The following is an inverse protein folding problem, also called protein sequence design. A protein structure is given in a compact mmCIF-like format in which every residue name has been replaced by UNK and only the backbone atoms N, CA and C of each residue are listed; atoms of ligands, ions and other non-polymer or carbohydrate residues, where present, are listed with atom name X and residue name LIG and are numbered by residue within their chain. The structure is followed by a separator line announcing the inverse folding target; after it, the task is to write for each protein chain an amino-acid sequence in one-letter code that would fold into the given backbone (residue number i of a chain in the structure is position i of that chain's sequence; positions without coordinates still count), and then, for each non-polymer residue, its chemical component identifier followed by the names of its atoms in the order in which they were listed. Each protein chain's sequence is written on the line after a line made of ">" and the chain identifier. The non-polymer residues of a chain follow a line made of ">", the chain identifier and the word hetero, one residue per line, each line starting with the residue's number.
data_IF_279825921152
#
_entry.id   IF_279825921152
#
_cell.length_a   1.000
_cell.length_b   1.000
_cell.length_c   1.000
_cell.angle_alpha   90.00
_cell.angle_beta   90.00
_cell.angle_gamma   90.00
#
_symmetry.space_group_name_H-M   'P 1'
#
loop_
_entity.id
_entity.type
_entity.pdbx_description
1 polymer ?
#
# COMPACT_ATOMS: atom_id res chain seq x y z
N UNK A 1 19.42 1.11 -9.56
CA UNK A 1 19.92 -0.05 -9.35
C UNK A 1 18.92 -0.66 -8.61
N UNK A 2 18.20 -1.73 -8.72
CA UNK A 2 17.61 -2.71 -7.83
C UNK A 2 17.83 -3.55 -6.74
N UNK A 3 17.92 -3.18 -5.67
CA UNK A 3 18.22 -4.16 -5.06
C UNK A 3 17.18 -5.09 -3.88
N UNK A 4 16.77 -6.46 -4.05
CA UNK A 4 16.03 -7.50 -3.71
C UNK A 4 16.14 -7.12 -2.34
N UNK A 5 15.36 -6.81 -1.40
CA UNK A 5 15.58 -7.02 -0.10
C UNK A 5 14.58 -8.23 0.37
N UNK A 6 14.57 -8.91 -0.02
CA UNK A 6 13.97 -10.58 0.51
C UNK A 6 12.66 -10.85 0.25
N UNK A 7 12.23 -11.71 0.70
CA UNK A 7 10.72 -12.44 0.70
C UNK A 7 10.35 -12.61 2.46
N UNK A 8 9.34 -12.21 2.70
CA UNK A 8 8.44 -12.04 3.96
C UNK A 8 7.81 -13.29 4.15
N UNK A 9 8.11 -14.27 3.32
CA UNK A 9 7.32 -15.51 3.71
C UNK A 9 6.62 -16.22 5.01
N UNK A 10 7.07 -15.52 6.07
CA UNK A 10 6.59 -16.22 7.49
C UNK A 10 5.54 -15.24 7.96
N UNK A 11 5.80 -13.47 7.44
CA UNK A 11 4.50 -12.48 7.92
C UNK A 11 3.29 -12.40 6.41
N UNK A 12 4.09 -12.61 5.48
CA UNK A 12 3.04 -12.07 4.22
C UNK A 12 4.08 -12.23 3.21
N UNK A 13 3.26 -13.01 1.91
CA UNK A 13 3.76 -13.33 0.57
C UNK A 13 4.05 -12.22 -0.05
N UNK A 14 4.97 -11.15 0.09
CA UNK A 14 5.02 -10.04 -0.70
C UNK A 14 6.69 -10.24 -1.05
N UNK A 15 6.99 -9.71 -2.36
CA UNK A 15 8.20 -9.20 -2.47
C UNK A 15 8.58 -7.72 -2.43
N UNK A 16 9.38 -7.49 -1.61
CA UNK A 16 10.21 -6.19 -1.05
C UNK A 16 11.36 -5.68 -1.71
N UNK A 17 11.18 -4.65 -2.71
CA UNK A 17 12.71 -4.53 -3.33
C UNK A 17 13.15 -2.40 -2.67
N UNK A 18 14.26 -2.68 -2.94
CA UNK A 18 14.46 -1.19 -2.96
C UNK A 18 15.21 -0.61 -4.41
N UNK A 19 14.14 0.53 -4.79
CA UNK A 19 14.95 1.09 -5.68
C UNK A 19 14.87 2.30 -6.00
N UNK A 20 16.36 3.09 -6.15
CA UNK A 20 16.62 4.71 -5.67
C UNK A 20 16.13 5.16 -4.52
N UNK A 21 16.40 4.60 -3.35
CA UNK A 21 15.71 4.91 -1.75
C UNK A 21 14.37 4.53 -1.52
N UNK A 22 13.39 4.16 -2.83
CA UNK A 22 12.21 3.70 -2.72
C UNK A 22 11.69 2.31 -2.56
N UNK A 23 11.11 1.81 -1.60
CA UNK A 23 10.59 0.65 -1.05
C UNK A 23 9.30 0.38 -2.30
N UNK A 24 9.65 -0.04 -2.80
CA UNK A 24 8.04 -1.07 -4.06
C UNK A 24 7.98 -2.49 -3.12
N UNK A 25 6.68 -2.70 -2.59
CA UNK A 25 6.04 -3.94 -2.14
C UNK A 25 4.89 -4.54 -3.48
N UNK A 26 5.62 -5.42 -3.62
CA UNK A 26 4.03 -6.04 -4.49
C UNK A 26 4.35 -7.95 -3.94
N UNK A 27 2.69 -7.83 -3.69
CA UNK A 27 2.44 -9.25 -3.51
C UNK A 27 2.72 -10.17 -4.70
N UNK A 28 3.37 -11.53 -3.91
CA UNK A 28 3.43 -13.14 -4.71
C UNK A 28 2.12 -13.19 -5.62
N UNK A 29 2.25 -14.07 -6.35
CA UNK A 29 0.96 -15.08 -6.84
C UNK A 29 0.43 -15.79 -5.85
N UNK A 30 -1.35 -15.12 -5.32
CA UNK A 30 -1.79 -14.98 -4.40
C UNK A 30 -1.57 -14.36 -2.79
N UNK A 31 -1.00 -13.71 -2.92
CA UNK A 31 -0.41 -12.86 -1.77
C UNK A 31 -1.44 -11.58 -1.28
N UNK A 32 -1.71 -11.80 -0.47
CA UNK A 32 -2.64 -10.71 0.68
C UNK A 32 -1.35 -10.13 0.99
N UNK A 33 -1.44 -8.69 0.76
CA UNK A 33 -1.00 -7.68 1.96
C UNK A 33 -1.36 -7.20 2.89
N UNK A 34 -1.03 -7.37 4.44
CA UNK A 34 -1.29 -6.93 5.62
C UNK A 34 -1.09 -5.20 5.62
N UNK A 35 -1.57 -4.09 5.50
CA UNK A 35 -1.75 -2.93 5.70
C UNK A 35 -0.48 -2.34 7.08
N UNK A 36 -0.81 -3.47 8.56
CA UNK A 36 0.31 -3.13 9.52
C UNK A 36 1.23 -3.73 9.86
N UNK A 37 1.36 -4.79 8.87
CA UNK A 37 2.52 -5.68 8.91
C UNK A 37 3.64 -5.23 8.02
N UNK A 38 3.14 -4.09 7.26
CA UNK A 38 3.78 -3.36 6.05
C UNK A 38 5.00 -2.37 6.37
N UNK A 39 4.80 -1.82 7.20
CA UNK A 39 5.72 -0.73 8.16
C UNK A 39 6.76 -1.37 8.48
N UNK A 40 5.64 -2.35 9.78
CA UNK A 40 6.53 -3.54 10.65
C UNK A 40 7.92 -3.52 10.09
N UNK A 41 7.74 -4.62 8.83
CA UNK A 41 8.53 -4.99 7.38
C UNK A 41 9.60 -4.32 7.32
N UNK A 42 9.63 -2.96 6.82
CA UNK A 42 9.65 -2.14 6.01
C UNK A 42 10.98 -1.48 7.68
N UNK A 43 10.37 -1.17 8.49
CA UNK A 43 11.35 -1.07 9.81
C UNK A 43 12.53 -1.92 10.07
N UNK A 44 12.30 -2.90 10.21
CA UNK A 44 12.89 -4.24 10.63
C UNK A 44 13.98 -4.53 10.14
N UNK A 45 13.92 -3.92 8.65
CA UNK A 45 14.97 -4.12 7.21
C UNK A 45 16.32 -3.17 7.71
N UNK A 46 16.13 -2.60 8.67
CA UNK A 46 17.17 -1.27 8.74
C UNK A 46 17.46 -0.45 7.77
N UNK A 47 16.21 -0.57 6.60
CA UNK A 47 16.04 0.40 5.55
C UNK A 47 16.14 1.98 6.24
N UNK A 48 16.28 2.78 5.31
CA UNK A 48 15.68 4.25 5.57
C UNK A 48 15.37 4.27 4.71
N UNK A 49 13.74 4.48 4.45
CA UNK A 49 12.74 4.80 3.65
C UNK A 49 12.62 6.27 3.61
N UNK A 50 13.08 6.74 2.11
CA UNK A 50 12.15 7.92 1.87
C UNK A 50 10.87 8.26 1.08
N UNK A 51 10.79 7.00 0.29
CA UNK A 51 9.83 6.35 -0.20
C UNK A 51 8.56 5.40 -0.04
N UNK A 52 7.86 4.54 0.11
CA UNK A 52 7.37 3.65 -0.03
C UNK A 52 5.99 3.77 -0.77
N UNK A 53 5.99 2.89 -2.06
CA UNK A 53 4.97 2.23 -2.39
C UNK A 53 4.57 1.00 -2.66
N UNK A 54 3.15 0.59 -2.70
CA UNK A 54 2.80 -0.58 -2.79
C UNK A 54 1.74 -0.79 -4.18
N UNK A 55 1.76 -2.19 -4.29
CA UNK A 55 0.71 -2.77 -5.78
C UNK A 55 -0.15 -3.40 -4.89
N UNK A 56 -1.37 -2.96 -4.92
CA UNK A 56 -2.31 -3.76 -3.75
C UNK A 56 -3.66 -4.15 -4.52
N UNK A 57 -4.06 -5.00 -4.41
CA UNK A 57 -5.15 -5.95 -4.63
C UNK A 57 -6.71 -5.82 -3.85
N UNK A 58 -7.68 -5.64 -4.63
CA UNK A 58 -8.91 -5.22 -3.46
C UNK A 58 -9.66 -5.07 -4.21
N UNK A 59 -11.01 -4.92 -3.24
CA UNK A 59 -12.08 -3.83 -3.67
C UNK A 59 -12.37 -2.39 -3.08
N UNK A 60 -12.97 -1.55 -3.80
CA UNK A 60 -12.80 -0.52 -3.32
C UNK A 60 -14.60 -0.42 -1.94
N UNK A 61 -14.20 -0.06 -0.99
CA UNK A 61 -15.10 0.24 0.22
C UNK A 61 -15.14 1.78 0.78
N UNK A 62 -16.44 1.70 1.24
CA UNK A 62 -16.48 2.54 2.39
C UNK A 62 -16.61 2.48 3.73
N UNK A 63 -15.14 2.95 4.13
CA UNK A 63 -15.23 2.45 5.96
C UNK A 63 -16.13 3.21 7.00
N UNK A 64 -16.13 2.89 8.06
CA UNK A 64 -17.13 3.28 8.96
C UNK A 64 -17.23 4.77 9.21
N UNK A 65 -16.25 5.40 8.92
CA UNK A 65 -15.69 7.38 8.74
C UNK A 65 -16.50 7.44 7.59
N UNK A 66 -17.22 6.81 6.35
CA UNK A 66 -16.99 6.81 5.07
C UNK A 66 -16.20 7.49 4.09
N UNK A 67 -15.19 7.17 4.57
CA UNK A 67 -13.80 7.36 3.66
C UNK A 67 -13.53 6.45 2.76
N UNK A 68 -12.82 6.30 1.34
CA UNK A 68 -12.55 5.36 0.53
C UNK A 68 -11.70 4.53 1.28
N UNK A 69 -11.66 3.37 1.01
CA UNK A 69 -10.63 2.30 1.53
C UNK A 69 -10.18 1.11 0.13
N UNK A 70 -8.85 0.73 0.41
CA UNK A 70 -9.28 -0.65 -0.49
C UNK A 70 -8.95 -1.50 0.20
N UNK A 71 -9.89 -2.32 0.33
CA UNK A 71 -10.51 -3.52 0.98
C UNK A 71 -9.81 -4.66 0.33
N UNK A 72 -8.19 -5.26 0.52
CA UNK A 72 -7.13 -6.25 0.48
C UNK A 72 -7.61 -7.48 0.85
N UNK A 73 -8.77 -7.78 1.93
CA UNK A 73 -9.18 -9.04 2.63
C UNK A 73 -10.23 -8.41 3.59
N UNK A 74 -11.26 -9.77 3.99
CA UNK A 74 -11.92 -9.48 5.22
C UNK A 74 -11.36 -8.53 6.61
N UNK A 75 -11.41 -7.67 7.34
CA UNK A 75 -10.99 -6.60 8.22
C UNK A 75 -9.50 -6.30 7.90
N UNK A 76 -9.12 -6.12 6.61
CA UNK A 76 -7.71 -5.85 6.14
C UNK A 76 -7.99 -4.48 5.06
N UNK A 77 -7.23 -3.51 5.23
CA UNK A 77 -7.98 -2.56 4.06
C UNK A 77 -7.03 -1.24 4.17
N UNK A 78 -6.67 -0.81 3.22
CA UNK A 78 -5.48 0.95 2.95
C UNK A 78 -6.87 1.91 3.01
N UNK A 79 -6.88 2.65 4.14
CA UNK A 79 -7.52 4.27 3.91
C UNK A 79 -6.67 4.76 2.60
N UNK A 80 -7.32 5.34 1.28
CA UNK A 80 -7.46 5.66 1.28
C UNK A 80 -7.35 7.29 0.83
N UNK A 81 -6.04 8.26 0.93
CA UNK A 81 -5.74 9.57 0.88
C UNK A 81 -6.33 10.58 -0.21
N UNK A 82 -6.81 11.14 -0.11
CA UNK A 82 -7.89 12.19 -1.25
C UNK A 82 -6.56 12.71 -2.00
N UNK A 83 -6.72 12.62 -3.40
CA UNK A 83 -5.98 13.08 -4.14
C UNK A 83 -7.30 12.81 -5.87
N UNK A 84 -6.47 13.68 -6.81
CA UNK A 84 -7.23 13.69 -8.28
C UNK A 84 -7.47 12.34 -8.87
N UNK A 85 -6.89 11.45 -8.38
CA UNK A 85 -7.39 9.64 -9.27
C UNK A 85 -8.55 9.51 -8.16
N UNK A 86 -9.23 10.05 -6.70
CA UNK A 86 -9.81 9.60 -6.48
C UNK A 86 -11.16 9.67 -6.87
N UNK A 87 -11.65 10.62 -7.55
CA UNK A 87 -12.73 10.56 -8.43
C UNK A 87 -13.10 9.51 -9.60
N UNK A 88 -11.98 9.21 -9.68
CA UNK A 88 -12.00 7.45 -10.73
C UNK A 88 -12.48 6.70 -10.11
N UNK A 89 -11.97 6.23 -8.36
CA UNK A 89 -12.43 4.94 -7.90
C UNK A 89 -13.49 5.31 -7.23
N UNK A 90 -14.04 6.46 -6.66
CA UNK A 90 -15.43 6.67 -6.02
C UNK A 90 -16.35 6.26 -6.45
N UNK A 91 -16.99 5.84 -7.82
CA UNK A 91 -18.02 5.40 -8.88
C UNK A 91 -17.62 4.20 -8.43
N UNK A 92 -16.44 3.45 -7.92
CA UNK A 92 -16.14 2.09 -7.94
C UNK A 92 -16.56 1.35 -6.06
N UNK A 93 -17.07 2.47 -5.64
CA UNK A 93 -16.92 2.21 -4.01
C UNK A 93 -18.50 0.92 -3.82
N UNK A 94 -18.03 -0.36 -3.85
CA UNK A 94 -18.98 -0.71 -2.72
C UNK A 94 -19.28 -1.73 -4.18
N UNK A 95 -18.57 -1.42 -5.10
CA UNK A 95 -18.57 -2.59 -6.78
C UNK A 95 -18.20 -4.01 -6.13
N UNK A 96 -18.44 -5.20 -6.46
CA UNK A 96 -17.87 -6.26 -5.86
C UNK A 96 -16.98 -6.62 -6.88
N UNK A 97 -16.28 -5.58 -7.80
CA UNK A 97 -15.11 -5.49 -8.77
C UNK A 97 -13.67 -5.20 -7.66
N UNK A 98 -13.24 -6.11 -8.64
CA UNK A 98 -11.51 -6.38 -7.77
C UNK A 98 -10.59 -5.33 -8.97
N UNK A 99 -10.11 -4.58 -7.96
CA UNK A 99 -8.91 -3.61 -8.78
C UNK A 99 -7.97 -3.60 -8.23
N UNK A 100 -6.59 -3.42 -9.06
CA UNK A 100 -5.09 -3.56 -8.77
C UNK A 100 -4.78 -1.86 -8.90
N UNK A 101 -4.27 -1.58 -7.43
CA UNK A 101 -3.87 -0.09 -7.36
C UNK A 101 -2.43 0.13 -6.99
N UNK A 102 -1.80 0.70 -8.07
CA UNK A 102 -0.60 1.31 -7.15
C UNK A 102 -0.63 2.37 -6.25
N UNK A 103 0.12 2.67 -5.21
CA UNK A 103 -0.27 3.74 -4.26
C UNK A 103 0.87 4.27 -3.32
N UNK A 104 1.27 5.14 -3.11
CA UNK A 104 2.20 5.87 -2.22
C UNK A 104 1.33 5.87 -0.64
N UNK A 105 2.43 4.62 -0.13
CA UNK A 105 2.26 4.84 1.52
C UNK A 105 2.45 5.70 2.57
N UNK A 106 3.79 5.73 1.71
CA UNK A 106 4.55 6.93 3.19
C UNK A 106 5.30 8.21 1.67
N UNK A 107 5.60 9.03 2.34
CA UNK A 107 6.67 9.74 1.00
C UNK A 107 7.57 10.82 2.86
N UNK A 108 8.58 10.62 3.25
CA UNK A 108 8.91 11.38 3.80
C UNK A 108 9.55 12.84 3.51
N UNK A 109 8.55 13.70 4.60
CA UNK A 109 8.78 15.21 3.85
C UNK A 109 10.44 15.17 4.21
N UNK A 110 11.04 16.36 3.34
CA UNK A 110 12.51 16.80 3.65
C UNK A 110 12.77 17.65 5.01
N UNK A 111 13.70 17.43 6.09
CA UNK A 111 13.47 16.99 7.68
C UNK A 111 13.02 16.73 8.75
N UNK A 112 12.27 15.44 8.36
CA UNK A 112 11.10 15.00 9.26
C UNK A 112 11.54 13.87 9.69
N UNK A 113 11.55 13.32 10.56
CA UNK A 113 11.70 11.87 11.66
C UNK A 113 11.06 10.74 10.56
N UNK A 114 11.56 9.71 10.56
CA UNK A 114 10.97 8.35 10.08
C UNK A 114 9.78 8.23 10.94
N UNK A 115 8.33 7.51 10.14
CA UNK A 115 7.32 7.88 10.50
C UNK A 115 7.08 6.41 11.60
N UNK A 116 6.82 7.06 12.60
CA UNK A 116 6.17 5.70 13.58
C UNK A 116 6.13 4.12 13.52
N UNK A 117 6.05 3.21 13.38
CA UNK A 117 5.96 1.85 12.97
C UNK A 117 4.09 1.66 13.43
N UNK A 118 3.47 2.60 14.02
CA UNK A 118 2.53 2.57 14.83
C UNK A 118 1.24 3.49 13.24
N UNK A 119 2.09 3.93 12.66
CA UNK A 119 1.12 5.52 11.76
C UNK A 119 0.20 4.92 11.36
N UNK A 120 -0.82 5.58 11.01
CA UNK A 120 -1.78 5.63 10.26
C UNK A 120 -1.74 5.97 9.05
N UNK A 121 -0.99 5.00 7.80
CA UNK A 121 -0.55 5.01 6.82
C UNK A 121 -1.75 5.35 5.99
N UNK A 122 -1.76 6.35 4.61
CA UNK A 122 -3.16 6.32 3.79
C UNK A 122 -2.72 6.25 2.65
N UNK A 123 -2.86 5.70 1.73
CA UNK A 123 -2.73 4.78 0.04
C UNK A 123 -3.35 6.12 -0.24
N UNK A 124 -2.10 7.39 -1.02
CA UNK A 124 -2.30 7.87 -2.17
C UNK A 124 -2.53 7.00 -3.02
N UNK A 125 -3.34 7.33 -4.26
CA UNK A 125 -3.46 6.42 -5.29
C UNK A 125 -2.40 7.06 -6.82
N UNK A 126 -1.57 6.16 -7.06
CA UNK A 126 -0.59 6.70 -7.82
C UNK A 126 -0.90 6.05 -9.26
N UNK A 127 -1.85 5.20 -9.33
CA UNK A 127 -2.64 4.51 -10.47
C UNK A 127 -3.19 3.50 -10.22
N UNK A 128 -4.34 3.48 -11.39
CA UNK A 128 -5.52 2.68 -11.08
C UNK A 128 -5.56 1.10 -12.63
N UNK A 129 -4.88 0.56 -12.06
CA UNK A 129 -4.58 -0.69 -13.12
C UNK A 129 -6.40 -1.82 -13.15
N UNK A 130 -7.63 -1.34 -13.89
CA UNK A 130 -8.61 -1.98 -14.09
C UNK A 130 -7.94 -3.49 -14.60
N UNK A 131 -8.07 -4.17 -14.10
CA UNK A 131 -8.69 -5.59 -14.62
C UNK A 131 -10.18 -5.78 -15.04
N UNK A 132 -10.18 -5.74 -16.58
CA UNK A 132 -11.22 -6.29 -16.87
C UNK A 132 -11.80 -7.66 -16.26
#
# INVERSE_FOLDING_TARGET
>A
MKQHLGRQSGVQKVDVSLIDGKVDVTPQEDGQIDPAQLLKAVYDSGVTVAEMEVTARGKIVKDTSGNLALQVSPNQSFTIAPNDLLKTVEPLADSPAVFTLRGELYHKPAGKKKPEASASLKLLILEVQKKE
#
